data_IF_622308930597
#
_entry.id   IF_622308930597
#
_cell.length_a   1.000
_cell.length_b   1.000
_cell.length_c   1.000
_cell.angle_alpha   90.00
_cell.angle_beta   90.00
_cell.angle_gamma   90.00
#
_symmetry.space_group_name_H-M   'P 1'
#
loop_
_entity.id
_entity.type
_entity.pdbx_description
1 polymer ?
#
# COMPACT_ATOMS: atom_id res chain seq x y z
N UNK A 1 -5.56 -0.54 10.15
CA UNK A 1 -5.91 -1.07 8.73
C UNK A 1 -5.12 0.04 7.66
N UNK A 2 -5.57 1.21 8.57
CA UNK A 2 -4.72 2.50 7.50
C UNK A 2 -2.88 2.23 7.33
N UNK A 3 -2.57 1.53 8.70
CA UNK A 3 -1.37 1.37 8.97
C UNK A 3 -0.88 0.55 7.58
N UNK A 4 -1.56 -0.56 7.46
CA UNK A 4 -0.93 -1.75 7.08
C UNK A 4 -0.84 -1.26 5.28
N UNK A 5 -2.00 -0.97 5.19
CA UNK A 5 -2.35 -0.06 3.50
C UNK A 5 -1.51 0.73 2.83
N UNK A 6 -0.88 1.82 4.14
CA UNK A 6 0.34 2.59 3.60
C UNK A 6 2.18 2.30 3.44
N UNK A 7 2.03 0.91 4.63
CA UNK A 7 3.21 -0.50 4.44
C UNK A 7 3.19 -0.71 3.23
N UNK A 8 2.40 -1.70 2.44
CA UNK A 8 1.71 -2.01 1.28
C UNK A 8 2.03 -0.98 0.41
N UNK A 9 1.79 -0.30 0.25
CA UNK A 9 2.13 1.19 -0.47
C UNK A 9 3.31 1.13 -1.05
N UNK A 10 4.13 1.85 0.17
CA UNK A 10 5.59 1.83 0.49
C UNK A 10 6.50 0.75 -0.03
N UNK A 11 5.98 -0.03 0.01
CA UNK A 11 6.77 -1.28 -0.91
C UNK A 11 6.79 -1.32 -2.59
N UNK A 12 5.86 -0.51 -3.14
CA UNK A 12 6.01 -0.01 -4.41
C UNK A 12 6.71 1.20 -4.44
N UNK A 13 7.53 2.45 -3.65
CA UNK A 13 7.74 3.28 -3.75
C UNK A 13 8.85 3.53 -3.88
N UNK A 14 9.88 2.44 -3.22
CA UNK A 14 11.00 2.92 -3.26
C UNK A 14 12.08 2.80 -4.97
N UNK A 15 12.45 4.54 -4.54
CA UNK A 15 13.79 4.44 -5.05
C UNK A 15 14.87 3.45 -5.08
N UNK A 16 15.37 2.33 -5.91
CA UNK A 16 16.18 1.22 -5.44
C UNK A 16 17.81 1.73 -4.86
N UNK A 17 18.07 3.49 -5.03
CA UNK A 17 19.40 4.14 -4.92
C UNK A 17 19.04 4.66 -3.85
N UNK A 18 17.59 4.81 -3.14
CA UNK A 18 17.67 5.27 -1.58
C UNK A 18 17.11 4.36 -0.64
N UNK A 19 17.18 3.10 -0.76
CA UNK A 19 16.34 1.88 -0.29
C UNK A 19 17.49 1.11 0.17
N UNK A 20 18.24 0.90 -1.06
CA UNK A 20 18.83 -0.52 -0.88
C UNK A 20 18.25 -1.66 -0.89
N UNK A 21 17.16 -1.93 -1.35
CA UNK A 21 16.20 -2.99 -1.18
C UNK A 21 15.06 -2.99 -2.51
N UNK A 22 15.13 -4.11 -2.77
CA UNK A 22 14.59 -4.38 -3.94
C UNK A 22 12.55 -4.08 -3.76
N UNK A 23 12.29 -3.22 -4.89
CA UNK A 23 10.63 -3.18 -4.67
C UNK A 23 9.84 -4.36 -4.81
N UNK A 24 8.67 -4.29 -4.49
CA UNK A 24 7.88 -5.02 -4.26
C UNK A 24 8.27 -5.97 -3.79
N UNK A 25 8.62 -6.41 -2.48
CA UNK A 25 8.76 -7.74 -2.09
C UNK A 25 7.44 -8.07 -1.51
N UNK A 26 6.31 -8.08 -1.51
CA UNK A 26 5.42 -8.63 -0.95
C UNK A 26 5.17 -9.35 -2.46
N UNK A 27 4.50 -8.97 -4.00
CA UNK A 27 4.66 -9.49 -4.69
C UNK A 27 5.48 -10.61 -5.16
N UNK A 28 6.85 -10.58 -5.29
CA UNK A 28 7.78 -11.55 -5.30
C UNK A 28 7.52 -13.04 -4.20
N UNK A 29 6.74 -12.51 -3.07
CA UNK A 29 6.35 -13.50 -2.36
C UNK A 29 5.35 -14.35 -2.76
N UNK A 30 4.61 -13.86 -3.74
CA UNK A 30 3.08 -14.17 -4.17
C UNK A 30 2.27 -13.40 -3.50
N UNK A 31 2.44 -12.37 -2.94
CA UNK A 31 1.35 -11.68 -2.22
C UNK A 31 0.37 -10.43 -2.82
N UNK A 32 -0.06 -11.02 -3.34
CA UNK A 32 -1.20 -9.67 -3.77
C UNK A 32 -1.58 -8.84 -2.82
N UNK A 33 -1.21 -7.65 -2.58
CA UNK A 33 -1.50 -6.96 -1.31
C UNK A 33 -2.60 -5.30 -2.42
N UNK A 34 -3.02 -4.78 -1.41
CA UNK A 34 -4.22 -3.79 -2.01
C UNK A 34 -4.07 -2.89 -3.65
N UNK A 35 -2.86 -2.59 -3.43
CA UNK A 35 -2.71 -1.91 -4.77
C UNK A 35 -2.06 -2.53 -6.03
N UNK A 36 -1.83 -3.57 -5.90
CA UNK A 36 -1.99 -5.44 -6.78
C UNK A 36 -3.81 -5.44 -7.25
N UNK A 37 -4.42 -5.45 -5.85
CA UNK A 37 -5.31 -6.23 -6.41
C UNK A 37 -6.67 -4.90 -6.91
N UNK A 38 -6.42 -3.90 -6.70
CA UNK A 38 -7.04 -2.89 -7.45
C UNK A 38 -6.04 -2.61 -8.69
N UNK A 39 -5.12 -2.74 -8.89
CA UNK A 39 -4.88 -3.08 -10.25
C UNK A 39 -5.20 -3.88 -11.13
N UNK A 40 -5.72 -5.30 -10.53
CA UNK A 40 -6.52 -6.13 -11.47
C UNK A 40 -7.81 -6.22 -11.45
N UNK A 41 -8.54 -4.84 -11.11
CA UNK A 41 -9.68 -4.30 -11.32
C UNK A 41 -10.07 -4.20 -12.36
N UNK A 42 -8.80 -3.54 -12.91
CA UNK A 42 -9.14 -3.05 -14.38
C UNK A 42 -8.15 -3.99 -15.29
N UNK A 43 -7.35 -4.69 -14.78
CA UNK A 43 -6.22 -5.62 -15.79
C UNK A 43 -6.37 -7.09 -14.99
N UNK A 44 -7.68 -7.97 -14.74
CA UNK A 44 -8.03 -9.26 -14.25
C UNK A 44 -7.13 -10.23 -14.29
N UNK A 45 -6.69 -10.40 -15.82
CA UNK A 45 -6.03 -11.75 -16.28
C UNK A 45 -4.43 -11.08 -15.98
N UNK A 46 -3.87 -10.25 -15.63
CA UNK A 46 -2.38 -9.66 -16.11
C UNK A 46 -1.70 -10.86 -15.82
N UNK A 47 -0.86 -11.12 -16.54
CA UNK A 47 -0.10 -12.46 -16.91
C UNK A 47 1.22 -12.66 -15.97
N UNK A 48 1.84 -11.65 -15.87
CA UNK A 48 2.89 -11.65 -14.90
C UNK A 48 2.47 -11.29 -13.47
N UNK A 49 1.23 -10.80 -12.87
CA UNK A 49 0.82 -10.51 -11.45
C UNK A 49 0.12 -12.05 -10.95
N UNK A 50 -0.53 -12.67 -12.00
CA UNK A 50 -1.03 -14.20 -12.05
C UNK A 50 0.04 -15.00 -11.62
N UNK A 51 1.31 -15.29 -12.41
CA UNK A 51 2.59 -15.88 -12.29
C UNK A 51 2.98 -15.35 -11.31
N UNK A 52 3.10 -14.52 -10.70
CA UNK A 52 3.75 -13.85 -9.05
C UNK A 52 2.91 -15.22 -8.51
N UNK A 53 1.23 -14.59 -8.17
CA UNK A 53 0.64 -15.31 -7.43
C UNK A 53 0.63 -16.64 -7.30
N UNK A 54 0.84 -17.05 -8.54
CA UNK A 54 1.08 -18.67 -8.54
C UNK A 54 2.24 -19.49 -7.93
N UNK A 55 3.43 -18.35 -7.60
CA UNK A 55 4.75 -18.92 -7.51
C UNK A 55 5.50 -19.36 -7.89
N UNK A 56 5.73 -18.70 -9.29
CA UNK A 56 6.25 -19.36 -10.23
C UNK A 56 7.07 -18.36 -10.43
N UNK A 57 7.97 -17.41 -9.60
CA UNK A 57 9.04 -17.01 -9.24
C UNK A 57 9.47 -15.99 -10.66
N UNK A 58 8.50 -14.72 -11.02
CA UNK A 58 8.85 -14.31 -11.95
C UNK A 58 10.11 -13.42 -11.99
N UNK A 59 10.94 -13.06 -13.04
CA UNK A 59 12.48 -12.38 -13.07
C UNK A 59 12.52 -11.45 -12.19
N UNK A 60 13.24 -10.60 -12.43
CA UNK A 60 13.43 -9.12 -11.39
C UNK A 60 12.98 -8.46 -12.90
N UNK A 61 13.39 -8.26 -13.93
CA UNK A 61 12.84 -7.22 -15.14
C UNK A 61 11.13 -7.41 -15.14
N UNK A 62 11.13 -8.81 -14.97
CA UNK A 62 9.14 -9.11 -15.28
C UNK A 62 8.65 -8.34 -13.67
N UNK A 63 9.00 -8.60 -12.97
CA UNK A 63 8.59 -7.94 -11.11
C UNK A 63 8.92 -5.90 -11.94
N UNK A 64 9.78 -5.35 -11.88
CA UNK A 64 10.06 -4.37 -12.37
C UNK A 64 9.04 -3.28 -13.25
N UNK A 65 8.91 -4.36 -14.30
CA UNK A 65 7.43 -4.16 -15.32
C UNK A 65 6.73 -3.88 -14.69
N UNK A 66 5.92 -5.21 -14.24
CA UNK A 66 4.46 -4.97 -13.40
C UNK A 66 4.80 -3.71 -12.31
N UNK A 67 6.01 -3.46 -11.51
CA UNK A 67 5.80 -2.23 -10.97
C UNK A 67 5.72 -1.08 -11.27
N UNK A 68 6.24 -0.85 -12.92
CA UNK A 68 5.50 0.24 -13.23
C UNK A 68 4.24 0.59 -14.13
N UNK A 69 3.98 -0.50 -14.16
CA UNK A 69 2.36 -0.63 -14.42
C UNK A 69 1.35 0.10 -13.94
N UNK A 70 1.68 -1.35 -12.15
CA UNK A 70 0.82 -0.65 -11.04
C UNK A 70 0.87 1.11 -10.72
N UNK A 71 2.53 1.55 -10.80
CA UNK A 71 2.72 2.83 -10.41
C UNK A 71 2.04 4.25 -11.49
N UNK A 72 1.85 3.48 -12.61
CA UNK A 72 1.07 4.21 -13.80
C UNK A 72 -0.15 3.74 -13.93
N UNK A 73 -0.80 2.76 -13.02
CA UNK A 73 -2.66 2.80 -12.73
C UNK A 73 -2.77 3.56 -11.51
N UNK A 74 -3.97 3.58 -11.52
CA UNK A 74 -4.89 4.34 -10.40
C UNK A 74 -4.41 3.48 -9.00
N UNK A 75 -3.91 1.97 -8.88
CA UNK A 75 -4.08 1.32 -7.94
C UNK A 75 -3.43 2.10 -6.26
N UNK A 76 -2.15 2.66 -7.02
CA UNK A 76 -2.00 3.14 -5.67
C UNK A 76 -2.61 4.44 -4.94
N UNK A 77 -3.16 5.10 -5.88
CA UNK A 77 -3.64 6.39 -5.64
C UNK A 77 -5.00 6.40 -4.66
N UNK A 78 -5.84 5.25 -5.22
CA UNK A 78 -6.86 4.33 -4.69
C UNK A 78 -6.46 3.88 -3.18
N UNK A 79 -5.46 2.96 -3.10
CA UNK A 79 -4.97 2.55 -2.10
C UNK A 79 -4.49 3.84 -0.60
N UNK A 80 -4.16 4.68 -1.27
CA UNK A 80 -3.71 5.94 -0.53
C UNK A 80 -4.90 6.51 -0.11
N UNK A 81 -6.42 6.48 -0.74
CA UNK A 81 -7.84 6.86 -0.64
C UNK A 81 -8.04 6.22 0.37
N UNK A 82 -8.06 4.93 0.31
CA UNK A 82 -8.51 3.98 1.51
C UNK A 82 -7.84 4.23 3.04
N UNK A 83 -6.61 4.13 2.53
CA UNK A 83 -5.68 4.21 3.62
C UNK A 83 -5.93 5.67 4.89
N UNK A 84 -6.57 6.83 3.49
CA UNK A 84 -6.69 8.33 4.31
C UNK A 84 -8.43 7.90 4.93
N UNK A 85 -9.12 7.59 4.15
CA UNK A 85 -10.63 7.24 4.79
C UNK A 85 -10.52 6.08 6.04
N UNK A 86 -9.68 5.23 6.14
CA UNK A 86 -9.54 4.53 7.84
C UNK A 86 -9.03 5.36 8.37
N UNK A 87 -8.35 6.12 7.91
CA UNK A 87 -7.34 6.78 9.78
C UNK A 87 -8.72 8.03 9.40
N UNK A 88 -9.21 8.79 9.04
CA UNK A 88 -10.31 9.50 9.52
C UNK A 88 -11.59 8.89 9.94
N UNK A 89 -11.67 7.63 9.42
CA UNK A 89 -12.84 6.76 10.43
C UNK A 89 -12.57 6.71 12.08
N UNK A 90 -11.14 6.31 11.76
CA UNK A 90 -10.44 6.27 13.77
C UNK A 90 -10.75 7.60 14.23
N UNK A 91 -10.41 8.60 13.70
CA UNK A 91 -10.68 10.12 14.13
C UNK A 91 -12.02 10.25 14.85
N UNK A 92 -12.97 9.90 13.78
CA UNK A 92 -14.46 9.84 14.32
C UNK A 92 -14.62 9.21 15.06
N UNK A 93 -14.25 7.86 15.79
CA UNK A 93 -14.61 7.29 16.63
C UNK A 93 -13.95 7.57 18.03
N UNK A 94 -12.84 8.34 17.85
CA UNK A 94 -12.43 9.13 18.90
C UNK A 94 -13.13 9.81 19.71
N UNK A 95 -13.77 10.87 18.78
CA UNK A 95 -14.97 11.91 19.07
C UNK A 95 -15.51 11.91 20.05
N UNK A 96 -15.97 10.55 20.29
CA UNK A 96 -17.19 10.53 22.02
C UNK A 96 -16.30 10.81 23.26
N UNK A 97 -14.76 10.55 23.11
CA UNK A 97 -14.09 10.74 24.01
C UNK A 97 -13.55 11.55 24.98
N UNK A 98 -13.66 12.03 26.08
CA UNK A 98 -13.06 13.30 26.53
C UNK A 98 -12.22 13.77 26.13
N UNK A 99 -11.92 15.04 26.22
CA UNK A 99 -10.07 15.50 25.48
C UNK A 99 -9.43 15.64 26.78
N UNK A 100 -8.55 14.88 26.47
CA UNK A 100 -7.19 14.41 27.13
C UNK A 100 -6.12 14.71 26.80
N UNK A 101 -5.05 14.33 26.83
CA UNK A 101 -3.91 13.82 26.65
C UNK A 101 -3.40 12.92 25.45
N UNK A 102 -4.69 11.48 26.48
CA UNK A 102 -4.70 10.35 25.42
C UNK A 102 -5.55 10.28 24.56
N UNK A 103 -6.51 10.77 23.79
CA UNK A 103 -7.21 11.13 23.09
C UNK A 103 -6.34 11.79 22.11
N UNK A 104 -5.90 12.93 21.91
CA UNK A 104 -4.68 13.85 21.59
C UNK A 104 -3.68 12.49 20.99
N UNK A 105 -2.92 12.00 21.96
CA UNK A 105 -2.19 11.08 21.18
C UNK A 105 -2.11 9.92 20.19
N UNK A 106 -3.63 9.75 20.20
CA UNK A 106 -4.42 8.72 19.83
C UNK A 106 -4.88 9.11 18.20
N UNK A 107 -5.12 10.56 18.46
CA UNK A 107 -5.53 11.06 17.00
C UNK A 107 -4.39 11.34 16.03
N UNK A 108 -2.98 11.84 17.18
CA UNK A 108 -1.66 11.65 16.19
C UNK A 108 -1.36 10.75 15.94
N UNK A 109 -1.53 9.57 16.23
CA UNK A 109 -1.21 8.17 15.81
C UNK A 109 -2.23 7.98 14.38
N UNK A 110 -3.57 8.23 14.65
CA UNK A 110 -4.30 8.36 13.55
C UNK A 110 -3.54 8.79 12.27
N UNK A 111 -3.72 10.04 12.75
CA UNK A 111 -2.84 10.88 11.28
C UNK A 111 -1.62 10.37 10.64
N UNK A 112 -0.64 9.95 11.81
CA UNK A 112 0.95 9.37 11.59
C UNK A 112 0.53 8.31 10.46
N UNK A 113 -0.72 7.19 10.62
CA UNK A 113 -0.62 6.04 10.59
C UNK A 113 -1.17 6.46 8.91
N UNK A 114 -1.85 7.96 8.31
CA UNK A 114 -1.86 7.95 6.97
C UNK A 114 -0.96 8.84 5.73
N UNK A 115 -0.16 9.48 6.60
CA UNK A 115 0.57 10.64 6.05
C UNK A 115 1.91 10.21 6.01
N UNK A 116 2.38 8.70 6.06
CA UNK A 116 3.53 8.54 6.07
C UNK A 116 4.68 9.06 4.81
N UNK A 117 5.44 9.81 4.59
CA UNK A 117 6.22 10.47 3.73
C UNK A 117 6.12 9.71 2.48
N UNK A 118 5.28 9.99 1.20
CA UNK A 118 5.45 9.50 0.08
C UNK A 118 6.49 10.51 -1.20
#
# INVERSE_FOLDING_TARGET
MAFQIMDDILDFQGDEARLGKPVANDLRQGIATLPVLLFLEDSPDHPLVLKAVAKQYPTDAEIEQVVAEIRASGGIQESLDKARRLARQAQEALTPLPDNKYRRALLDIADYSAARDI
#
